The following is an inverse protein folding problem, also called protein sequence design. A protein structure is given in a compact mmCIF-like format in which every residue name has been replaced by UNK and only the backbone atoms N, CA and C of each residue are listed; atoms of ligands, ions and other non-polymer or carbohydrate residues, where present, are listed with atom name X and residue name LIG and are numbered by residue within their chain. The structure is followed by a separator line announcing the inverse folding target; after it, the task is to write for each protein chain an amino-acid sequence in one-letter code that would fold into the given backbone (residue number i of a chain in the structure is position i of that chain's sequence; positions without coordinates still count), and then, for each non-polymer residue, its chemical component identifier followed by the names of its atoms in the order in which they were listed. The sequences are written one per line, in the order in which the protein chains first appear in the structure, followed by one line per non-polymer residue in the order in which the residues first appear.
data_IF_237768016130
#
_entry.id   IF_237768016130
#
_cell.length_a   1.000
_cell.length_b   1.000
_cell.length_c   1.000
_cell.angle_alpha   90.00
_cell.angle_beta   90.00
_cell.angle_gamma   90.00
#
_symmetry.space_group_name_H-M   'P 1'
#
loop_
_entity.id
_entity.type
_entity.pdbx_description
1 polymer ?
#
# COMPACT_ATOMS: atom_id res chain seq x y z
N UNK A 1 14.98 19.35 -3.10
CA UNK A 1 14.08 19.70 -2.63
C UNK A 1 13.85 17.58 -2.09
N UNK A 2 13.09 17.38 -1.01
CA UNK A 2 12.29 15.92 -1.05
C UNK A 2 10.80 16.14 -2.10
N UNK A 3 11.09 14.84 -2.70
CA UNK A 3 9.62 14.56 -3.83
C UNK A 3 8.41 14.29 -2.48
N UNK A 4 7.02 14.83 -3.43
CA UNK A 4 5.99 15.47 -2.32
C UNK A 4 5.92 14.37 -1.66
N UNK A 5 5.76 12.48 -2.15
CA UNK A 5 5.21 11.50 -1.52
C UNK A 5 6.40 11.37 -0.55
N UNK A 6 7.74 11.74 0.14
CA UNK A 6 8.40 11.66 0.95
C UNK A 6 8.59 12.82 2.46
N UNK A 7 7.81 14.00 1.67
CA UNK A 7 7.78 15.19 2.44
C UNK A 7 6.32 15.19 3.21
N UNK A 8 5.31 14.73 2.60
CA UNK A 8 4.37 14.81 3.21
C UNK A 8 3.64 13.04 3.07
N UNK A 9 4.21 11.89 3.35
CA UNK A 9 3.82 10.54 2.69
C UNK A 9 2.20 10.14 3.40
N UNK A 10 1.43 11.14 4.14
CA UNK A 10 0.38 11.07 4.45
C UNK A 10 -0.60 11.30 3.35
N UNK A 11 -0.34 12.44 2.42
CA UNK A 11 -1.37 12.82 1.03
C UNK A 11 -1.37 12.36 0.00
N UNK A 12 -2.27 11.75 -0.46
CA UNK A 12 -2.70 11.25 -1.77
C UNK A 12 -2.59 11.99 -3.02
N UNK A 13 -2.13 11.79 -4.17
CA UNK A 13 -2.27 12.48 -5.10
C UNK A 13 -3.40 13.31 -5.41
N UNK A 14 -4.62 13.28 -4.97
CA UNK A 14 -5.79 14.31 -5.45
C UNK A 14 -6.08 14.98 -4.21
N UNK A 15 -6.04 14.52 -3.12
CA UNK A 15 -6.60 15.26 -1.55
C UNK A 15 -5.97 16.78 -1.86
N UNK A 16 -7.25 17.11 -1.20
CA UNK A 16 -7.40 18.78 -0.80
C UNK A 16 -6.49 19.32 -0.51
N UNK A 17 -5.76 18.75 0.35
CA UNK A 17 -4.52 18.71 1.65
C UNK A 17 -2.88 20.00 0.32
N UNK A 18 -3.25 19.40 -1.11
CA UNK A 18 -2.35 20.00 -1.97
C UNK A 18 -2.57 21.11 -1.91
N UNK A 19 -4.06 21.98 -2.18
CA UNK A 19 -4.78 23.04 -3.26
C UNK A 19 -5.12 24.00 -2.02
N UNK A 20 -5.45 23.38 -1.09
CA UNK A 20 -6.28 24.11 0.65
C UNK A 20 -5.81 24.03 1.87
N UNK A 21 -4.30 23.35 1.47
CA UNK A 21 -4.38 22.43 3.09
C UNK A 21 -2.67 22.81 3.06
N UNK A 22 -2.35 22.13 4.42
CA UNK A 22 -0.68 22.32 4.84
C UNK A 22 0.32 22.12 3.90
N UNK A 23 0.18 20.94 2.39
CA UNK A 23 0.79 21.07 1.80
C UNK A 23 0.88 21.93 0.37
N UNK A 24 0.26 22.93 0.28
CA UNK A 24 -0.12 23.65 -1.15
C UNK A 24 0.83 24.47 -0.86
N UNK A 25 2.08 24.92 0.20
CA UNK A 25 2.92 26.13 -0.23
C UNK A 25 4.31 25.05 -0.51
N UNK A 26 4.49 23.86 0.13
CA UNK A 26 4.83 23.38 -0.26
C UNK A 26 5.40 22.44 -2.41
N UNK A 27 4.32 22.53 -1.88
CA UNK A 27 4.02 21.86 -3.56
C UNK A 27 4.18 22.67 -4.72
N UNK A 28 4.19 24.45 -4.53
CA UNK A 28 4.46 25.73 -5.39
C UNK A 28 6.26 25.56 -5.08
N UNK A 29 6.56 25.53 -4.03
CA UNK A 29 8.10 25.54 -3.94
C UNK A 29 8.81 24.86 -4.32
N UNK A 30 7.99 23.37 -4.42
CA UNK A 30 8.84 22.28 -5.44
C UNK A 30 8.92 22.52 -6.53
N UNK A 31 7.98 22.50 -7.34
CA UNK A 31 7.42 22.88 -8.40
C UNK A 31 8.41 24.13 -9.01
N UNK A 32 8.17 25.30 -8.22
CA UNK A 32 8.94 26.61 -8.82
C UNK A 32 10.63 25.91 -8.66
N UNK A 33 11.30 25.17 -7.81
CA UNK A 33 12.52 24.37 -7.89
C UNK A 33 12.64 23.61 -8.61
N UNK A 34 11.88 22.96 -9.33
CA UNK A 34 11.78 22.13 -10.27
C UNK A 34 12.01 22.81 -11.41
N UNK A 35 11.37 23.55 -11.67
CA UNK A 35 11.22 24.20 -12.90
C UNK A 35 12.29 25.06 -13.10
N UNK A 36 13.21 25.26 -12.24
CA UNK A 36 14.68 25.93 -11.81
C UNK A 36 15.65 25.43 -12.88
N UNK A 37 15.26 24.14 -12.54
CA UNK A 37 16.12 22.96 -12.82
C UNK A 37 16.67 23.04 -14.36
N UNK A 38 17.56 22.36 -15.22
CA UNK A 38 18.13 22.02 -15.76
C UNK A 38 17.46 20.50 -16.68
N UNK A 39 17.14 20.09 -17.71
CA UNK A 39 16.57 19.05 -18.37
C UNK A 39 17.39 17.91 -17.90
N UNK A 40 18.58 17.56 -17.88
CA UNK A 40 19.46 17.07 -17.77
C UNK A 40 19.24 16.67 -16.11
N UNK A 41 19.15 17.51 -15.52
CA UNK A 41 19.11 17.36 -13.51
C UNK A 41 17.64 17.16 -13.19
N UNK A 42 16.53 17.57 -14.33
CA UNK A 42 15.57 16.87 -14.09
C UNK A 42 15.35 15.34 -14.29
N UNK A 43 15.78 15.09 -15.59
CA UNK A 43 15.99 13.50 -15.54
C UNK A 43 17.19 13.18 -14.77
N UNK A 44 17.99 13.43 -13.75
CA UNK A 44 18.56 12.80 -12.72
C UNK A 44 17.93 12.08 -11.48
N UNK A 45 16.82 13.66 -11.50
CA UNK A 45 16.19 13.53 -10.39
C UNK A 45 15.03 12.45 -10.41
N UNK A 46 14.39 12.41 -11.25
CA UNK A 46 13.30 11.10 -11.42
C UNK A 46 13.87 10.08 -11.57
N UNK A 47 15.04 9.97 -11.59
CA UNK A 47 15.37 8.35 -11.88
C UNK A 47 16.07 8.41 -10.47
N UNK A 48 16.38 9.31 -9.86
CA UNK A 48 16.78 9.09 -8.08
C UNK A 48 15.60 9.13 -7.31
N UNK A 49 14.42 9.33 -7.88
CA UNK A 49 13.01 9.63 -7.18
C UNK A 49 11.88 9.44 -8.07
N UNK A 50 11.47 8.27 -8.17
CA UNK A 50 10.65 7.78 -9.57
C UNK A 50 8.90 8.20 -8.69
N UNK A 51 7.76 8.20 -9.22
CA UNK A 51 6.77 8.69 -8.87
C UNK A 51 6.26 7.38 -7.85
N UNK A 52 5.28 7.30 -7.07
CA UNK A 52 4.87 5.89 -6.58
C UNK A 52 4.19 5.15 -7.35
N UNK A 53 3.90 3.90 -7.59
CA UNK A 53 3.19 3.13 -8.75
C UNK A 53 1.82 3.61 -8.64
N UNK A 54 1.29 4.26 -7.55
CA UNK A 54 -0.59 4.38 -7.78
C UNK A 54 -0.70 5.97 -7.84
N UNK A 55 0.90 6.62 -7.92
CA UNK A 55 0.47 7.83 -8.19
C UNK A 55 0.50 8.35 -9.70
N UNK A 56 -0.88 8.62 -10.56
CA UNK A 56 -1.19 8.11 -12.34
C UNK A 56 -0.89 9.20 -13.07
N UNK A 57 -1.94 10.67 -12.69
CA UNK A 57 -1.51 11.46 -13.10
C UNK A 57 -0.60 12.77 -12.79
N UNK A 58 -0.22 13.08 -11.96
CA UNK A 58 0.89 13.71 -11.42
C UNK A 58 2.41 13.17 -11.61
N UNK A 59 2.41 12.10 -12.42
CA UNK A 59 3.73 11.49 -12.59
C UNK A 59 4.84 12.66 -13.66
N UNK A 60 5.88 12.43 -13.86
CA UNK A 60 6.94 12.91 -14.42
C UNK A 60 6.80 12.66 -16.08
N UNK A 61 5.75 14.57 -16.11
CA UNK A 61 5.78 14.66 -18.23
C UNK A 61 7.29 14.37 -18.23
N UNK A 62 7.09 12.81 -18.95
CA UNK A 62 7.76 11.86 -19.69
C UNK A 62 7.96 12.89 -21.20
N UNK A 63 8.98 13.72 -21.32
CA UNK A 63 9.43 14.08 -22.74
C UNK A 63 10.14 13.07 -23.19
N UNK A 64 9.40 12.76 -24.45
CA UNK A 64 10.61 12.29 -25.51
C UNK A 64 11.80 12.25 -25.68
N UNK A 65 13.04 11.70 -26.33
CA UNK A 65 14.12 12.11 -27.17
C UNK A 65 13.77 13.51 -28.55
N UNK A 66 12.84 13.43 -28.62
CA UNK A 66 12.19 14.29 -29.59
C UNK A 66 11.89 16.10 -28.97
N UNK A 67 11.48 15.88 -28.19
CA UNK A 67 11.28 17.58 -27.05
C UNK A 67 9.68 17.08 -27.38
N UNK A 68 8.72 15.75 -27.72
CA UNK A 68 7.50 16.22 -27.10
C UNK A 68 7.03 15.19 -26.16
N UNK A 69 6.00 15.85 -25.31
CA UNK A 69 5.33 15.28 -23.90
C UNK A 69 4.86 13.51 -25.00
N UNK A 70 5.21 12.88 -24.04
CA UNK A 70 5.26 11.28 -24.41
C UNK A 70 3.38 10.97 -24.21
N UNK A 71 3.35 10.65 -25.24
CA UNK A 71 2.11 10.38 -25.59
C UNK A 71 1.47 9.19 -24.70
N UNK A 72 2.27 8.85 -23.65
CA UNK A 72 2.19 7.17 -23.20
C UNK A 72 1.81 7.57 -22.15
N UNK A 73 0.92 8.39 -21.53
CA UNK A 73 0.54 8.23 -19.68
C UNK A 73 -0.88 8.43 -19.76
N UNK A 74 -1.33 7.11 -20.22
CA UNK A 74 -2.93 6.66 -18.97
C UNK A 74 -3.75 5.70 -20.13
N UNK A 75 -3.26 4.56 -20.28
CA UNK A 75 -4.26 2.96 -20.36
C UNK A 75 -5.62 3.65 -19.55
N UNK A 76 -6.50 4.01 -20.41
CA UNK A 76 -7.82 4.58 -19.76
C UNK A 76 -8.07 4.17 -17.70
N UNK A 77 -8.24 5.71 -17.61
CA UNK A 77 -8.58 6.36 -16.42
C UNK A 77 -9.17 4.85 -15.14
N UNK A 78 -10.65 4.74 -15.98
CA UNK A 78 -10.69 3.30 -15.34
C UNK A 78 -10.45 1.61 -14.98
N UNK A 79 -9.10 1.78 -15.80
CA UNK A 79 -8.18 0.67 -15.37
C UNK A 79 -6.90 0.87 -14.19
N UNK A 80 -7.11 2.11 -13.63
CA UNK A 80 -6.20 2.46 -12.70
C UNK A 80 -7.13 3.27 -11.13
N UNK A 81 -8.12 3.00 -11.26
CA UNK A 81 -8.81 4.34 -10.56
C UNK A 81 -10.48 3.06 -10.32
N UNK A 82 -11.19 2.94 -9.06
CA UNK A 82 -12.39 2.66 -8.64
C UNK A 82 -13.37 3.77 -7.75
N UNK A 83 -14.17 4.40 -8.12
CA UNK A 83 -14.01 5.63 -7.48
C UNK A 83 -12.45 6.65 -7.08
N UNK A 84 -12.71 6.45 -5.58
CA UNK A 84 -11.79 6.91 -4.69
C UNK A 84 -10.55 6.10 -4.88
N UNK A 85 -10.55 5.21 -4.92
CA UNK A 85 -9.55 4.32 -4.53
C UNK A 85 -8.73 3.67 -6.05
N UNK A 86 -7.20 3.96 -5.86
CA UNK A 86 -6.23 4.01 -6.35
C UNK A 86 -5.40 1.98 -6.46
N UNK A 87 -5.70 2.24 -8.07
CA UNK A 87 -5.16 0.93 -8.28
C UNK A 87 -3.49 0.34 -8.49
N UNK A 88 -2.86 -0.02 -7.91
CA UNK A 88 -1.29 -0.49 -8.35
C UNK A 88 -0.78 -0.78 -9.37
N UNK A 89 -1.81 -1.60 -9.91
CA UNK A 89 -1.59 -2.17 -11.27
C UNK A 89 -2.89 -2.25 -11.84
N UNK A 90 -3.01 -2.32 -13.53
CA UNK A 90 -4.18 -2.58 -14.54
C UNK A 90 -5.24 -2.76 -13.97
N UNK A 91 -6.61 -3.17 -13.22
CA UNK A 91 -7.60 -3.51 -12.99
C UNK A 91 -7.77 -3.96 -11.83
N UNK A 92 -6.49 -3.51 -10.63
CA UNK A 92 -6.44 -3.99 -9.43
C UNK A 92 -5.93 -5.22 -9.43
N UNK A 93 -4.38 -5.88 -10.80
CA UNK A 93 -4.61 -6.95 -10.53
C UNK A 93 -3.13 -7.36 -9.57
N UNK A 94 -3.09 -8.54 -8.62
CA UNK A 94 -1.91 -8.74 -7.96
C UNK A 94 -0.73 -9.12 -8.68
N UNK A 95 0.37 -8.15 -8.19
CA UNK A 95 1.58 -8.64 -8.76
C UNK A 95 2.16 -10.47 -8.39
N UNK A 96 1.62 -11.06 -6.95
CA UNK A 96 2.17 -12.12 -7.10
C UNK A 96 1.08 -13.02 -6.75
N UNK A 97 1.03 -13.71 -6.64
CA UNK A 97 -0.11 -15.24 -6.52
C UNK A 97 0.52 -16.38 -5.87
N UNK A 98 0.22 -17.65 -6.15
CA UNK A 98 0.57 -18.74 -5.68
C UNK A 98 1.41 -19.46 -6.95
N UNK A 99 0.89 -19.12 -7.75
CA UNK A 99 1.31 -19.42 -9.34
C UNK A 99 2.64 -18.73 -9.51
N UNK A 100 2.84 -17.51 -9.36
CA UNK A 100 3.86 -17.45 -9.05
C UNK A 100 5.45 -18.00 -8.52
N UNK A 101 5.07 -19.06 -7.44
CA UNK A 101 6.19 -19.08 -6.69
C UNK A 101 5.92 -20.95 -7.19
N UNK A 102 4.92 -21.71 -7.29
CA UNK A 102 4.75 -22.69 -7.18
C UNK A 102 5.88 -23.83 -8.40
N UNK A 103 6.50 -22.79 -9.71
CA UNK A 103 6.94 -23.44 -10.18
C UNK A 103 8.98 -22.60 -10.24
N UNK A 104 9.02 -22.08 -9.06
CA UNK A 104 10.36 -21.49 -9.01
C UNK A 104 11.10 -22.45 -9.14
N UNK A 105 12.20 -21.74 -9.69
CA UNK A 105 13.51 -22.74 -9.99
C UNK A 105 14.24 -22.34 -8.45
N UNK A 106 14.35 -21.40 -7.86
CA UNK A 106 15.31 -20.40 -6.75
C UNK A 106 14.35 -21.49 -5.37
N UNK A 107 15.33 -21.80 -4.19
CA UNK A 107 15.08 -22.17 -2.91
C UNK A 107 14.20 -21.11 -2.54
N UNK A 108 12.40 -21.22 -1.90
CA UNK A 108 11.86 -20.37 -1.58
C UNK A 108 12.55 -20.29 0.17
N UNK A 109 12.20 -18.73 0.35
CA UNK A 109 12.52 -18.56 2.28
C UNK A 109 11.35 -18.04 2.66
N UNK A 110 10.67 -18.38 3.29
CA UNK A 110 9.26 -17.79 4.05
C UNK A 110 9.80 -16.95 5.37
N UNK A 111 8.82 -16.02 5.79
CA UNK A 111 8.78 -15.33 6.88
C UNK A 111 7.62 -15.67 7.17
N UNK A 112 7.08 -16.20 8.29
CA UNK A 112 5.16 -16.22 8.50
C UNK A 112 5.43 -15.33 10.03
N UNK A 113 3.90 -14.85 9.60
CA UNK A 113 3.75 -13.84 10.15
C UNK A 113 1.74 -14.13 11.09
N UNK A 114 1.17 -13.53 11.92
CA UNK A 114 -0.05 -13.86 12.23
C UNK A 114 -0.65 -12.39 12.83
N UNK A 115 -0.12 -13.08 14.35
CA UNK A 115 -0.67 -11.85 15.81
C UNK A 115 0.02 -10.70 15.47
N UNK A 116 -0.76 -9.74 15.92
CA UNK A 116 -0.05 -8.61 16.63
C UNK A 116 0.89 -8.71 17.63
N UNK A 117 2.10 -8.11 18.17
CA UNK A 117 2.85 -7.74 19.26
C UNK A 117 3.07 -6.30 19.43
N UNK A 118 2.31 -5.69 20.16
CA UNK A 118 2.47 -4.58 21.32
C UNK A 118 3.84 -3.97 21.61
N UNK A 119 4.74 -5.14 22.34
CA UNK A 119 5.71 -5.04 22.88
C UNK A 119 7.64 -4.98 21.77
N UNK A 120 7.10 -5.58 20.45
CA UNK A 120 8.31 -5.59 19.41
C UNK A 120 7.99 -5.23 18.44
N UNK A 121 8.86 -4.60 17.21
CA UNK A 121 9.15 -4.53 16.01
C UNK A 121 9.87 -5.67 15.33
N UNK A 122 9.20 -6.83 15.39
CA UNK A 122 9.10 -8.07 14.34
C UNK A 122 8.30 -8.24 13.21
N UNK A 123 7.71 -9.90 13.01
CA UNK A 123 7.03 -10.17 12.45
C UNK A 123 5.68 -9.89 12.26
N UNK A 124 5.56 -9.76 14.01
CA UNK A 124 4.44 -9.07 13.90
C UNK A 124 3.53 -7.69 13.61
N UNK A 125 4.20 -6.76 13.04
CA UNK A 125 4.02 -5.85 12.78
C UNK A 125 3.53 -5.90 10.81
N UNK A 126 3.50 -7.03 10.36
CA UNK A 126 2.67 -7.85 9.02
C UNK A 126 1.15 -7.44 9.54
N UNK A 127 1.36 -8.04 10.50
CA UNK A 127 -0.44 -8.02 10.98
C UNK A 127 -1.41 -6.39 10.53
N UNK A 128 -2.62 -7.04 10.08
CA UNK A 128 -3.43 -5.68 9.73
C UNK A 128 -4.14 -5.11 11.27
N UNK A 129 -3.73 -5.70 12.18
CA UNK A 129 -4.41 -5.83 13.25
C UNK A 129 -3.27 -5.04 14.63
N UNK A 130 -2.05 -4.72 13.89
CA UNK A 130 -0.54 -4.55 15.01
C UNK A 130 -0.87 -2.72 15.08
N UNK A 131 -1.14 -2.12 15.99
CA UNK A 131 -1.44 -0.73 16.51
C UNK A 131 -0.40 -0.63 15.78
N UNK A 132 -0.42 1.11 15.14
CA UNK A 132 0.71 1.34 14.16
C UNK A 132 -0.31 2.64 13.16
N UNK A 133 -0.31 3.81 14.09
CA UNK A 133 -1.30 4.84 13.59
C UNK A 133 -0.12 5.83 12.54
N UNK A 134 -1.34 5.78 11.39
CA UNK A 134 -0.69 6.31 10.38
C UNK A 134 -1.98 7.27 9.88
N UNK A 135 -1.78 8.28 9.17
CA UNK A 135 -2.75 9.45 8.46
C UNK A 135 -2.51 8.93 7.09
N UNK A 136 -4.62 9.18 6.77
CA UNK A 136 -4.85 9.49 5.04
C UNK A 136 -5.07 10.61 4.72
N UNK A 137 -4.83 11.42 4.47
CA UNK A 137 -5.34 12.89 3.63
C UNK A 137 -5.68 13.86 5.52
N UNK A 138 -7.12 13.56 6.12
CA UNK A 138 -7.67 14.10 6.90
C UNK A 138 -7.56 13.26 8.17
N UNK A 139 -7.79 11.89 7.51
CA UNK A 139 -8.28 11.10 8.73
C UNK A 139 -6.86 10.11 9.42
N UNK A 140 -7.13 9.93 10.55
CA UNK A 140 -6.11 8.86 11.26
C UNK A 140 -6.51 7.77 11.54
N UNK A 141 -5.72 6.81 11.69
CA UNK A 141 -6.45 5.51 11.49
C UNK A 141 -5.28 4.89 12.50
N UNK A 142 -6.06 4.15 13.88
CA UNK A 142 -4.75 3.52 14.16
C UNK A 142 -4.03 2.10 14.12
N UNK A 143 -4.73 1.53 13.30
CA UNK A 143 -4.09 0.41 12.50
C UNK A 143 -4.90 -0.07 11.22
N UNK A 144 -4.08 -0.75 10.35
CA UNK A 144 -4.83 -1.25 8.59
C UNK A 144 -5.79 -1.68 8.50
N UNK A 145 -5.99 -2.67 9.74
CA UNK A 145 -7.56 -2.86 9.89
C UNK A 145 -8.84 -1.66 9.64
N UNK A 146 -8.33 -0.93 10.35
CA UNK A 146 -9.36 0.34 10.78
C UNK A 146 -9.22 0.64 9.34
N UNK A 147 -8.32 1.36 8.74
CA UNK A 147 -8.28 1.69 7.43
C UNK A 147 -9.53 0.93 6.13
N UNK A 148 -8.94 -0.71 6.56
CA UNK A 148 -9.35 -1.49 5.38
C UNK A 148 -10.96 -1.21 5.41
N UNK A 149 -11.53 -1.05 6.63
CA UNK A 149 -13.18 -1.14 6.87
C UNK A 149 -13.85 -0.17 6.90
N UNK A 150 -13.02 0.58 7.01
CA UNK A 150 -13.10 2.40 6.67
C UNK A 150 -13.56 2.53 5.24
N UNK A 151 -12.84 2.06 4.46
CA UNK A 151 -12.90 2.27 2.97
C UNK A 151 -13.82 1.47 2.42
N UNK A 152 -13.83 0.08 3.19
CA UNK A 152 -15.04 -0.62 3.12
C UNK A 152 -16.72 0.07 3.15
N UNK A 153 -16.59 0.70 3.93
CA UNK A 153 -17.92 1.16 4.69
C UNK A 153 -18.08 2.23 3.20
N UNK A 154 -17.18 3.66 2.96
CA UNK A 154 -17.11 4.55 2.10
C UNK A 154 -17.54 4.12 0.78
N UNK A 155 -17.28 2.79 0.40
CA UNK A 155 -17.30 2.14 -0.87
C UNK A 155 -18.46 1.73 -1.16
N UNK A 156 -19.38 1.41 -0.07
CA UNK A 156 -21.07 0.87 -0.08
C UNK A 156 -21.95 2.25 0.44
N UNK A 157 -21.38 3.34 1.03
CA UNK A 157 -22.11 4.48 0.79
C UNK A 157 -22.63 4.36 2.51
N UNK A 158 -22.04 3.72 3.34
CA UNK A 158 -22.50 3.51 4.35
C UNK A 158 -21.83 3.98 5.36
N UNK A 159 -22.13 5.74 5.45
CA UNK A 159 -21.75 6.02 6.40
C UNK A 159 -21.84 6.12 8.35
N UNK A 160 -22.89 5.58 8.35
CA UNK A 160 -23.37 5.19 9.91
C UNK A 160 -22.17 4.34 10.36
N UNK A 161 -21.90 3.26 9.72
CA UNK A 161 -20.63 2.28 9.92
C UNK A 161 -19.22 2.51 10.04
N UNK A 162 -19.19 3.68 8.86
CA UNK A 162 -17.70 4.44 9.09
C UNK A 162 -17.77 5.14 10.40
N UNK A 163 -18.31 6.22 10.07
CA UNK A 163 -18.27 6.62 11.59
C UNK A 163 -18.59 5.82 12.84
N UNK A 164 -18.88 5.21 12.68
CA UNK A 164 -18.56 3.93 13.76
C UNK A 164 -16.86 3.06 13.87
N UNK A 165 -16.51 2.88 12.70
CA UNK A 165 -15.43 2.52 12.32
C UNK A 165 -13.99 3.33 12.98
N UNK A 166 -14.53 4.61 12.36
CA UNK A 166 -13.50 5.98 12.67
C UNK A 166 -13.32 6.17 14.64
N UNK A 167 -14.53 5.82 15.08
CA UNK A 167 -14.72 5.88 16.63
C UNK A 167 -14.12 5.02 17.68
N UNK A 168 -13.59 3.44 17.21
CA UNK A 168 -13.00 2.46 17.74
C UNK A 168 -11.48 2.62 17.24
N UNK A 169 -10.51 1.79 18.25
CA UNK A 169 -9.41 1.45 18.62
C UNK A 169 -9.09 -0.19 18.37
N UNK A 170 -10.30 -0.75 18.22
CA UNK A 170 -10.46 -2.19 18.65
C UNK A 170 -10.61 -2.78 17.33
N UNK A 171 -9.23 -3.76 17.16
CA UNK A 171 -9.69 -4.28 15.67
C UNK A 171 -10.48 -5.45 15.82
N UNK A 172 -10.71 -5.94 17.33
CA UNK A 172 -11.88 -7.05 17.01
C UNK A 172 -13.20 -6.82 16.50
N UNK A 173 -13.50 -5.27 17.12
CA UNK A 173 -14.98 -4.69 16.63
C UNK A 173 -14.79 -3.49 15.32
N UNK A 174 -13.48 -3.59 15.11
CA UNK A 174 -13.73 -2.99 13.55
C UNK A 174 -14.21 -4.15 12.53
N UNK A 175 -13.18 -5.62 12.78
CA UNK A 175 -13.40 -6.67 11.79
C UNK A 175 -15.35 -7.12 12.17
N UNK A 176 -15.74 -6.90 13.37
CA UNK A 176 -17.10 -6.84 13.39
C UNK A 176 -17.88 -5.89 12.67
N UNK A 177 -17.50 -4.51 12.83
CA UNK A 177 -18.25 -3.61 11.82
C UNK A 177 -18.54 -3.37 10.33
N UNK A 178 -17.18 -4.06 10.35
CA UNK A 178 -17.11 -4.11 8.49
C UNK A 178 -17.86 -5.76 7.75
N UNK A 179 -18.57 -6.77 8.77
CA UNK A 179 -19.13 -7.32 8.68
C UNK A 179 -20.75 -7.14 8.49
N UNK A 180 -21.18 -5.91 8.65
CA UNK A 180 -22.23 -5.25 8.81
C UNK A 180 -22.56 -3.87 8.04
N UNK A 181 -21.47 -3.70 6.76
CA UNK A 181 -21.81 -3.01 6.29
C UNK A 181 -22.76 -3.12 5.24
N UNK A 182 -23.93 -1.82 4.80
CA UNK A 182 -24.64 -2.10 4.04
C UNK A 182 -24.30 -2.00 2.92
N UNK A 183 -25.08 -2.72 1.88
CA UNK A 183 -24.94 -2.39 0.50
C UNK A 183 -24.14 -3.45 -0.26
N UNK A 184 -23.36 -4.03 0.41
CA UNK A 184 -22.25 -4.94 0.47
C UNK A 184 -22.22 -6.01 -0.58
N UNK A 185 -21.53 -5.95 -2.03
CA UNK A 185 -21.26 -6.28 -2.86
C UNK A 185 -20.06 -7.08 -3.51
N UNK A 186 -19.78 -8.24 -2.93
CA UNK A 186 -18.74 -9.16 -2.88
C UNK A 186 -18.12 -8.81 -4.46
N UNK A 187 -18.60 -8.84 -5.74
CA UNK A 187 -18.08 -9.32 -7.05
C UNK A 187 -17.49 -7.23 -6.67
N UNK A 188 -17.89 -6.37 -6.49
CA UNK A 188 -17.48 -4.61 -6.13
C UNK A 188 -15.91 -5.14 -5.24
N UNK A 189 -16.32 -5.88 -4.59
CA UNK A 189 -15.78 -5.91 -3.45
C UNK A 189 -14.17 -6.66 -3.34
N UNK A 190 -14.23 -7.82 -4.43
CA UNK A 190 -13.31 -8.86 -4.84
C UNK A 190 -12.35 -7.91 -5.97
N UNK A 191 -12.73 -6.96 -6.65
CA UNK A 191 -12.39 -5.91 -7.75
C UNK A 191 -11.20 -4.75 -6.84
N UNK A 192 -12.02 -4.59 -5.53
CA UNK A 192 -10.63 -2.97 -5.04
C UNK A 192 -10.49 -3.47 -3.63
N UNK A 193 -10.53 -4.98 -3.27
CA UNK A 193 -9.87 -4.80 -1.42
C UNK A 193 -8.56 -5.38 -1.44
N UNK A 194 -8.19 -5.80 -3.04
CA UNK A 194 -5.91 -5.83 -2.82
C UNK A 194 -5.80 -4.54 -2.83
N UNK A 195 -6.28 -3.50 -3.52
CA UNK A 195 -5.62 -2.42 -3.99
C UNK A 195 -6.15 -1.26 -3.04
N UNK A 196 -6.93 -1.51 -1.74
CA UNK A 196 -7.64 -0.84 -0.30
C UNK A 196 -6.11 -1.70 0.56
N UNK A 197 -5.54 -2.88 0.60
CA UNK A 197 -4.88 -3.54 1.61
C UNK A 197 -3.15 -3.08 0.99
N UNK A 198 -3.35 -2.84 0.37
CA UNK A 198 -1.67 -2.22 -0.48
C UNK A 198 -1.96 -0.85 0.01
N UNK A 199 -2.78 0.15 -0.46
CA UNK A 199 -2.63 1.59 0.04
C UNK A 199 -2.17 1.65 1.35
N UNK A 200 -2.86 0.90 1.91
CA UNK A 200 -3.44 1.31 4.13
C UNK A 200 -2.06 0.81 4.27
N UNK A 201 -1.05 -0.13 3.95
CA UNK A 201 -0.11 -0.99 4.32
C UNK A 201 1.04 0.01 3.91
N UNK A 202 1.17 0.95 2.50
CA UNK A 202 2.03 1.44 2.11
C UNK A 202 2.17 2.74 3.37
N UNK A 203 0.72 3.56 3.15
CA UNK A 203 1.08 5.08 4.26
C UNK A 203 1.10 4.18 5.72
N UNK A 204 1.05 2.94 5.75
CA UNK A 204 1.39 2.71 7.61
C UNK A 204 2.91 2.55 7.37
N UNK A 205 3.64 2.09 6.72
CA UNK A 205 5.22 1.80 6.71
C UNK A 205 5.66 3.38 5.94
N UNK A 206 5.65 4.07 5.17
CA UNK A 206 5.97 4.93 5.21
C UNK A 206 6.09 6.34 6.39
N UNK A 207 5.01 5.94 7.36
CA UNK A 207 4.97 6.70 8.85
C UNK A 207 5.12 6.01 9.37
N UNK A 208 5.80 4.88 9.59
CA UNK A 208 6.13 4.28 10.76
C UNK A 208 8.05 3.62 10.44
N UNK A 209 8.84 4.37 10.53
CA UNK A 209 10.03 4.00 9.93
C UNK A 209 11.02 2.61 10.67
N UNK A 210 10.81 2.51 11.88
CA UNK A 210 10.85 1.35 12.20
C UNK A 210 10.55 -0.15 11.91
N UNK A 211 9.05 0.15 11.39
CA UNK A 211 8.35 -1.24 10.70
C UNK A 211 9.07 -1.04 9.52
N UNK A 212 8.98 -0.15 8.88
CA UNK A 212 9.57 0.32 7.03
C UNK A 212 10.80 -0.62 7.03
N UNK A 213 11.76 -0.40 7.88
CA UNK A 213 13.32 -0.93 8.08
C UNK A 213 13.29 -2.44 8.16
N UNK A 214 11.92 -2.58 8.94
CA UNK A 214 11.96 -4.08 9.41
C UNK A 214 11.50 -4.73 8.33
N UNK A 215 10.08 -4.30 7.29
CA UNK A 215 9.58 -4.68 6.05
C UNK A 215 10.93 -4.76 5.23
N UNK A 216 11.35 -3.87 4.79
CA UNK A 216 12.60 -3.77 4.17
C UNK A 216 13.79 -5.18 4.34
N UNK A 217 14.15 -4.89 5.44
CA UNK A 217 14.86 -6.20 5.75
C UNK A 217 14.41 -7.51 5.56
N UNK A 218 13.84 -7.82 5.35
CA UNK A 218 12.89 -9.23 4.66
C UNK A 218 13.47 -9.46 3.88
N UNK A 219 14.24 -8.79 2.84
CA UNK A 219 14.82 -9.11 1.57
C UNK A 219 13.79 -9.70 0.40
N UNK A 220 14.31 -10.99 0.01
CA UNK A 220 13.47 -11.55 -1.02
C UNK A 220 12.26 -12.71 -0.75
N UNK A 221 12.61 -12.64 0.96
CA UNK A 221 11.83 -13.91 2.08
C UNK A 221 9.94 -13.42 1.37
N UNK A 222 9.61 -14.64 1.11
CA UNK A 222 7.74 -14.68 0.86
C UNK A 222 7.46 -14.42 2.25
N UNK A 223 6.61 -13.48 2.22
CA UNK A 223 5.88 -12.95 3.43
C UNK A 223 4.10 -13.61 3.42
N UNK A 224 4.30 -14.05 4.77
CA UNK A 224 3.24 -15.49 4.72
C UNK A 224 2.28 -15.30 6.16
N UNK A 225 1.23 -14.87 5.98
CA UNK A 225 0.02 -14.71 6.86
C UNK A 225 -0.13 -16.18 7.76
N UNK A 226 0.56 -16.69 7.94
CA UNK A 226 -0.04 -17.82 8.49
C UNK A 226 -1.04 -18.08 9.75
N UNK A 227 -2.43 -17.81 9.32
CA UNK A 227 -3.70 -17.70 10.17
C UNK A 227 -4.10 -19.12 9.60
N UNK A 228 -4.19 -19.96 10.58
CA UNK A 228 -5.08 -21.31 10.50
C UNK A 228 -6.98 -21.04 10.04
N UNK A 229 -7.02 -19.86 10.18
CA UNK A 229 -8.63 -19.63 10.57
C UNK A 229 -9.01 -18.80 8.98
N UNK A 230 -7.81 -18.20 8.53
CA UNK A 230 -7.75 -17.26 7.10
C UNK A 230 -7.65 -17.88 5.37
N UNK A 231 -8.61 -17.88 4.64
CA UNK A 231 -7.81 -18.37 3.31
C UNK A 231 -8.17 -17.84 2.58
N UNK A 232 -8.58 -16.21 2.77
CA UNK A 232 -8.49 -15.54 1.98
C UNK A 232 -6.59 -14.56 1.78
N UNK A 233 -6.76 -13.99 3.23
CA UNK A 233 -5.42 -13.26 3.00
C UNK A 233 -4.34 -14.15 3.77
N UNK A 234 -4.55 -15.13 4.50
CA UNK A 234 -4.30 -15.79 5.42
C UNK A 234 -3.45 -17.66 3.90
N UNK A 235 -2.99 -18.11 4.31
CA UNK A 235 -2.71 -19.43 3.93
C UNK A 235 -3.66 -20.34 4.59
N UNK A 236 -4.67 -20.44 5.69
CA UNK A 236 -5.08 -21.51 6.38
C UNK A 236 -4.74 -22.26 7.15
N UNK A 237 -3.82 -22.02 7.00
CA UNK A 237 -2.85 -23.04 8.10
C UNK A 237 -1.65 -22.14 9.31
N UNK A 238 -1.05 -22.80 10.54
CA UNK A 238 -0.72 -21.97 11.25
C UNK A 238 1.20 -22.61 11.18
N UNK A 239 1.75 -21.41 11.63
CA UNK A 239 3.62 -21.67 11.03
C UNK A 239 3.88 -22.74 11.45
N UNK A 240 3.38 -23.40 12.57
CA UNK A 240 3.81 -25.18 13.00
C UNK A 240 3.82 -25.88 12.58
N UNK A 241 2.62 -25.67 11.62
CA UNK A 241 2.11 -26.45 10.59
C UNK A 241 3.31 -27.12 9.32
N UNK A 242 3.98 -28.11 9.20
CA UNK A 242 4.45 -28.68 8.11
C UNK A 242 4.21 -28.67 6.70
N UNK A 243 3.12 -28.75 6.28
CA UNK A 243 2.24 -27.73 4.97
C UNK A 243 2.31 -26.70 4.76
N UNK A 244 2.65 -25.69 5.92
CA UNK A 244 2.80 -23.92 5.68
C UNK A 244 4.16 -23.86 5.27
N UNK A 245 5.36 -24.59 5.03
CA UNK A 245 6.54 -24.61 4.09
C UNK A 245 6.75 -25.33 2.61
N UNK A 246 5.02 -25.76 2.33
CA UNK A 246 4.54 -26.09 1.07
C UNK A 246 4.04 -25.15 0.38
N UNK A 247 4.16 -24.17 -0.55
CA UNK A 247 3.39 -23.39 -0.99
C UNK A 247 1.83 -24.43 -2.06
N UNK A 248 2.13 -25.17 -2.51
CA UNK A 248 1.51 -26.47 -3.17
C UNK A 248 0.66 -26.42 -2.00
N UNK A 249 0.77 -26.94 -0.72
CA UNK A 249 -0.26 -27.50 0.24
C UNK A 249 -0.98 -26.21 1.07
N UNK A 250 -0.91 -25.23 0.82
CA UNK A 250 -1.36 -24.03 1.21
C UNK A 250 -3.15 -23.70 0.87
N UNK A 251 -4.26 -24.02 1.53
CA UNK A 251 -5.71 -23.69 1.37
C UNK A 251 -5.80 -22.51 0.61
N UNK A 252 -5.37 -21.55 1.81
CA UNK A 252 -5.66 -19.98 1.15
C UNK A 252 -4.62 -19.11 0.04
N UNK A 253 -5.31 -18.05 -0.02
CA UNK A 253 -4.37 -17.29 -1.12
C UNK A 253 -3.11 -16.21 -0.92
N UNK A 254 -3.21 -16.40 0.75
CA UNK A 254 -2.21 -15.20 0.91
C UNK A 254 -1.65 -14.03 0.24
N UNK A 255 -3.29 -13.70 0.35
CA UNK A 255 -3.26 -11.96 -0.35
C UNK A 255 -2.33 -11.17 0.92
N UNK A 256 -2.59 -11.35 2.40
CA UNK A 256 -1.92 -10.11 3.12
C UNK A 256 -0.33 -10.25 2.77
N UNK A 257 0.46 -11.26 2.67
CA UNK A 257 1.59 -11.78 2.35
C UNK A 257 2.30 -11.16 1.06
N UNK A 258 1.35 -11.20 -0.13
CA UNK A 258 1.59 -10.77 -1.28
C UNK A 258 1.67 -9.33 -1.21
N UNK A 259 0.43 -8.69 -0.50
CA UNK A 259 0.28 -7.07 -0.94
C UNK A 259 1.90 -6.64 -0.37
N UNK A 260 1.79 -6.85 1.14
CA UNK A 260 3.24 -6.37 1.82
C UNK A 260 4.55 -7.03 1.07
N UNK A 261 4.62 -8.03 0.11
CA UNK A 261 5.50 -7.86 -0.55
C UNK A 261 5.65 -6.90 -1.96
N UNK A 262 4.69 -6.37 -2.24
CA UNK A 262 4.31 -5.55 -3.33
C UNK A 262 4.86 -3.65 -2.67
N UNK A 263 4.19 -3.66 -1.79
CA UNK A 263 4.76 -2.32 -0.70
C UNK A 263 6.08 -2.54 -0.56
N UNK A 264 6.62 -3.88 -0.10
CA UNK A 264 8.52 -3.92 0.12
C UNK A 264 9.04 -3.46 -1.28
N UNK A 265 8.78 -3.88 -2.19
CA UNK A 265 9.09 -3.94 -3.33
C UNK A 265 9.01 -2.02 -4.24
N UNK A 266 7.92 -1.73 -3.91
CA UNK A 266 7.52 0.01 -4.30
C UNK A 266 8.51 0.88 -3.56
N UNK A 267 8.45 0.87 -1.62
CA UNK A 267 9.02 1.50 -1.27
C UNK A 267 10.60 1.38 -1.33
N UNK A 268 10.78 -0.01 -1.46
CA UNK A 268 12.69 -0.51 -1.83
C UNK A 268 13.10 1.01 -3.03
N UNK A 269 12.12 0.92 -4.27
CA UNK A 269 12.20 1.78 -5.43
C UNK A 269 12.36 3.01 -5.39
N UNK A 270 11.16 3.87 -4.35
CA UNK A 270 11.27 4.97 -3.46
C UNK A 270 12.12 5.70 -2.57
N UNK A 271 12.31 4.60 -1.87
CA UNK A 271 13.46 5.07 -0.32
C UNK A 271 14.70 5.07 -0.75
N UNK A 272 15.09 4.29 -2.31
CA UNK A 272 16.57 3.59 -2.59
C UNK A 272 17.37 4.68 -1.83
N UNK A 273 17.30 5.98 -2.36
CA UNK A 273 18.06 6.75 -2.64
C UNK A 273 17.49 8.41 -1.51
N UNK A 274 16.51 7.97 -0.48
CA UNK A 274 16.34 8.68 0.39
C UNK A 274 17.57 9.57 1.27
N UNK A 275 18.24 8.37 1.26
CA UNK A 275 19.37 9.35 2.61
C UNK A 275 20.17 10.61 1.67
N UNK A 276 20.04 10.82 0.45
CA UNK A 276 20.54 12.27 -0.82
C UNK A 276 19.74 13.12 0.02
N UNK A 277 18.41 13.05 0.94
CA UNK A 277 17.71 14.01 0.68
C UNK A 277 18.30 14.76 2.42
N UNK A 278 19.08 14.47 2.98
CA UNK A 278 19.27 15.11 4.42
C UNK A 278 20.36 15.83 3.90
#
# INVERSE_FOLDING_TARGET
MPPQWIKYPELSEFTMGWRMGYGEEYRYQFWDWYDSLTNKQQQEYQKLFPYPVFWHYNNWKMINNDGKLSQDIVDNEEDYYFGSISFWQPKGMCKYSKETFLNSPKKLKFLFFWKPNADAIDESCFSQWQLSPFNVNADEYSCTEQYMMAEKARLFDDEEIEKEMMNTTDPKLMKALGRKVRNFDPAVWDKVKYSIVLNGNYYKFTQNQAMMDFLLSTGDKILVEASPLDTIWGIGLGKDNEKAFNIASWRGKNLLGFALMEVRDELRKLYKNAHLLL
#
